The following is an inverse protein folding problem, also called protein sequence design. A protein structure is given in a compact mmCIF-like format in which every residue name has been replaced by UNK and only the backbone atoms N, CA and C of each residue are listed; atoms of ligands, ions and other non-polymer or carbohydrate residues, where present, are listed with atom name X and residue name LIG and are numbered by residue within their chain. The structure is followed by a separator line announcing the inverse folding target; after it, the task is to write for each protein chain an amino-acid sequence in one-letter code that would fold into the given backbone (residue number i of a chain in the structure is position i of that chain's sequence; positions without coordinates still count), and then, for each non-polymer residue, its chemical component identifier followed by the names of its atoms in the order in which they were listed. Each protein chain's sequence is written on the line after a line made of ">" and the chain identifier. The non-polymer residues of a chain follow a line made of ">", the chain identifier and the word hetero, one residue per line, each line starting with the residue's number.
data_IF_914583686498
#
_entry.id   IF_914583686498
#
_cell.length_a   1.000
_cell.length_b   1.000
_cell.length_c   1.000
_cell.angle_alpha   90.00
_cell.angle_beta   90.00
_cell.angle_gamma   90.00
#
_symmetry.space_group_name_H-M   'P 1'
#
loop_
_entity.id
_entity.type
_entity.pdbx_description
1 polymer ?
#
# COMPACT_ATOMS: atom_id res chain seq x y z
N UNK A 1 23.25 3.72 -13.28
CA UNK A 1 22.03 2.64 -12.68
C UNK A 1 20.50 3.05 -12.36
N UNK A 2 19.56 1.98 -12.93
CA UNK A 2 18.18 2.83 -12.59
C UNK A 2 17.79 3.28 -11.29
N UNK A 3 17.43 3.90 -10.82
CA UNK A 3 16.79 4.23 -9.58
C UNK A 3 16.02 3.04 -9.39
N UNK A 4 15.94 3.23 -7.70
CA UNK A 4 15.47 2.05 -7.26
C UNK A 4 13.90 2.60 -6.90
N UNK A 5 13.34 3.87 -6.77
CA UNK A 5 12.36 4.12 -6.87
C UNK A 5 11.73 5.08 -8.31
N UNK A 6 10.79 4.19 -8.75
CA UNK A 6 10.06 4.47 -10.28
C UNK A 6 8.78 5.04 -10.15
N UNK A 7 8.30 5.28 -11.29
CA UNK A 7 6.83 5.56 -11.55
C UNK A 7 6.31 4.35 -12.26
N UNK A 8 4.73 3.79 -11.82
CA UNK A 8 4.33 2.94 -12.07
C UNK A 8 2.61 2.81 -12.38
N UNK A 9 2.02 2.32 -12.72
CA UNK A 9 1.01 1.92 -13.35
C UNK A 9 0.09 1.76 -11.97
N UNK A 10 -0.55 2.95 -11.37
CA UNK A 10 -1.52 2.94 -10.25
C UNK A 10 -2.62 3.07 -10.34
N UNK A 11 -3.56 2.21 -9.69
CA UNK A 11 -5.19 2.25 -10.41
C UNK A 11 -5.75 2.37 -8.91
N UNK A 12 -6.42 3.70 -9.23
CA UNK A 12 -7.47 4.14 -8.08
C UNK A 12 -8.80 3.77 -8.35
N UNK A 13 -9.57 3.49 -7.19
CA UNK A 13 -11.00 3.36 -7.39
C UNK A 13 -12.25 4.36 -7.97
N UNK A 14 -13.12 4.17 -8.94
CA UNK A 14 -13.73 5.06 -10.05
C UNK A 14 -14.17 5.76 -8.45
N UNK A 15 -14.80 6.89 -9.15
CA UNK A 15 -16.16 7.59 -8.25
C UNK A 15 -16.73 7.13 -7.64
N UNK A 16 -17.59 6.33 -8.23
CA UNK A 16 -18.67 5.42 -7.77
C UNK A 16 -18.52 3.91 -6.69
N UNK A 17 -17.02 4.15 -6.18
CA UNK A 17 -16.84 3.50 -5.34
C UNK A 17 -16.64 4.02 -3.95
N UNK A 18 -17.33 3.85 -3.17
CA UNK A 18 -17.33 3.90 -1.13
C UNK A 18 -15.39 4.18 -1.17
N UNK A 19 -15.25 5.49 -0.85
CA UNK A 19 -14.21 5.57 -0.72
C UNK A 19 -13.59 5.15 0.97
N UNK A 20 -14.77 5.20 1.77
CA UNK A 20 -14.43 4.83 3.32
C UNK A 20 -14.80 3.17 3.46
N UNK A 21 -14.92 2.56 1.87
CA UNK A 21 -15.36 0.55 2.88
C UNK A 21 -13.93 0.35 1.78
N UNK A 22 -13.41 1.52 0.57
CA UNK A 22 -12.10 0.89 0.13
C UNK A 22 -11.19 1.02 1.06
N UNK A 23 -11.11 2.20 1.67
CA UNK A 23 -9.76 1.87 2.07
C UNK A 23 -9.69 1.28 3.85
N UNK A 24 -8.55 0.55 4.03
CA UNK A 24 -8.26 0.07 5.06
C UNK A 24 -7.08 0.32 5.63
N UNK A 25 -6.77 0.48 6.92
CA UNK A 25 -5.77 0.86 7.84
C UNK A 25 -5.52 -0.75 8.29
N UNK A 26 -4.57 -0.86 7.56
CA UNK A 26 -3.79 -2.30 8.18
C UNK A 26 -2.43 -2.29 9.08
N UNK A 27 -2.64 -1.70 9.91
CA UNK A 27 -1.22 -1.31 10.71
C UNK A 27 -0.85 -2.05 11.76
N UNK A 28 0.07 -2.53 12.15
CA UNK A 28 0.76 -3.17 13.35
C UNK A 28 -0.04 -2.90 14.33
N UNK A 29 -0.48 -1.95 14.98
CA UNK A 29 -1.31 -1.21 16.33
C UNK A 29 -2.08 -2.49 16.14
N UNK A 30 -2.84 -2.71 15.23
CA UNK A 30 -4.59 -3.38 14.95
C UNK A 30 -4.29 -4.77 14.66
N UNK A 31 -2.75 -5.17 13.51
CA UNK A 31 -2.86 -6.74 13.14
C UNK A 31 -2.74 -7.48 13.75
N UNK A 32 -3.06 -7.35 15.23
CA UNK A 32 -3.66 -8.72 16.25
C UNK A 32 -5.10 -8.58 16.86
N UNK A 33 -5.43 -7.81 16.52
CA UNK A 33 -6.69 -6.96 16.96
C UNK A 33 -8.05 -7.76 16.55
N UNK A 34 -8.93 -9.06 16.78
CA UNK A 34 -9.53 -9.30 16.17
C UNK A 34 -10.84 -8.81 16.24
N UNK A 35 -11.03 -8.11 17.23
CA UNK A 35 -12.36 -6.56 17.24
C UNK A 35 -12.09 -6.19 16.42
N UNK A 36 -11.20 -5.71 16.30
CA UNK A 36 -10.71 -4.32 15.06
C UNK A 36 -11.18 -5.27 13.89
N UNK A 37 -10.69 -6.14 13.70
CA UNK A 37 -10.83 -7.27 12.26
C UNK A 37 -12.34 -6.77 12.18
N UNK A 38 -13.15 -7.80 12.86
CA UNK A 38 -14.45 -7.99 12.89
C UNK A 38 -15.27 -6.64 12.74
N UNK A 39 -14.67 -5.56 12.98
CA UNK A 39 -15.56 -4.38 12.81
C UNK A 39 -15.44 -4.18 11.30
N UNK A 40 -13.95 -4.18 11.30
CA UNK A 40 -13.63 -3.21 9.80
C UNK A 40 -14.39 -4.58 8.70
N UNK A 41 -14.54 -5.83 8.60
CA UNK A 41 -15.37 -6.96 7.79
C UNK A 41 -16.78 -6.50 8.10
N UNK A 42 -17.87 -6.17 9.37
CA UNK A 42 -18.88 -5.48 9.22
C UNK A 42 -18.71 -4.29 8.54
N UNK A 43 -18.05 -3.35 8.61
CA UNK A 43 -18.10 -2.16 7.99
C UNK A 43 -17.63 -2.13 6.54
N UNK A 44 -17.32 -3.08 5.80
CA UNK A 44 -17.11 -3.07 4.27
C UNK A 44 -18.12 -3.76 3.97
N UNK A 45 -18.77 -4.91 4.33
CA UNK A 45 -19.87 -5.71 4.29
C UNK A 45 -19.04 -6.45 2.64
N UNK A 46 -20.34 -6.29 1.91
CA UNK A 46 -20.41 -7.08 0.74
C UNK A 46 -20.15 -5.88 -0.77
N UNK A 47 -19.53 -4.64 -0.38
CA UNK A 47 -18.60 -3.58 -0.81
C UNK A 47 -17.14 -3.90 -1.22
N UNK A 48 -16.85 -3.44 -2.50
CA UNK A 48 -15.68 -3.36 -3.24
C UNK A 48 -14.65 -2.53 -2.24
N UNK A 49 -13.85 -3.31 -1.57
CA UNK A 49 -12.60 -3.18 -0.56
C UNK A 49 -11.13 -3.85 -0.65
N UNK A 50 -10.43 -2.31 -0.32
CA UNK A 50 -9.08 -3.33 -0.28
C UNK A 50 -8.45 -4.54 0.77
N UNK A 51 -9.86 -4.42 1.99
CA UNK A 51 -10.14 -5.56 2.76
C UNK A 51 -9.69 -6.84 2.76
N UNK A 52 -10.24 -7.02 0.52
CA UNK A 52 -10.77 -8.20 0.21
C UNK A 52 -9.13 -8.65 -0.35
N UNK A 53 -8.70 -7.89 -0.47
CA UNK A 53 -7.42 -7.99 -1.54
C UNK A 53 -5.24 -8.49 -0.31
N UNK A 54 -5.81 -7.92 0.95
CA UNK A 54 -4.72 -8.17 1.84
C UNK A 54 -5.60 -9.51 2.93
N UNK A 55 -4.31 -9.81 3.10
CA UNK A 55 -4.49 -10.82 4.74
C UNK A 55 -4.26 -10.47 5.79
N UNK A 56 -4.87 -10.14 6.68
CA UNK A 56 -4.28 -10.10 8.21
C UNK A 56 -3.38 -10.89 8.73
N UNK A 57 -2.44 -10.37 9.12
CA UNK A 57 -1.30 -10.94 9.91
C UNK A 57 -2.06 -11.89 10.97
N UNK A 58 -3.25 -11.78 11.57
CA UNK A 58 -3.62 -13.05 12.83
C UNK A 58 -4.44 -14.05 12.17
N UNK A 59 -4.33 -13.65 10.84
CA UNK A 59 -5.03 -14.70 9.73
C UNK A 59 -3.82 -15.85 9.46
N UNK A 60 -2.70 -15.55 9.37
CA UNK A 60 -1.32 -15.91 8.69
C UNK A 60 -1.43 -17.28 9.30
N UNK A 61 -1.45 -17.26 10.23
CA UNK A 61 -1.41 -19.07 10.60
C UNK A 61 -2.37 -19.85 10.77
N UNK A 62 -3.76 -19.67 10.23
CA UNK A 62 -5.15 -20.39 10.38
C UNK A 62 -4.47 -21.26 9.07
N UNK A 63 -5.17 -22.83 9.50
CA UNK A 63 -5.22 -24.07 8.51
C UNK A 63 -5.73 -23.30 7.33
N UNK A 64 -6.73 -22.29 7.04
CA UNK A 64 -7.47 -21.94 5.63
C UNK A 64 -6.51 -20.97 5.13
N UNK A 65 -5.53 -20.78 5.55
CA UNK A 65 -4.38 -19.33 4.96
C UNK A 65 -4.15 -19.68 3.41
N UNK A 66 -4.37 -21.31 2.84
CA UNK A 66 -3.95 -21.00 1.71
C UNK A 66 -5.60 -20.18 0.41
N UNK A 67 -6.52 -21.20 1.35
CA UNK A 67 -7.59 -20.64 0.55
C UNK A 67 -8.26 -19.61 0.09
N UNK A 68 -7.73 -18.72 1.83
CA UNK A 68 -8.12 -16.80 2.05
C UNK A 68 -6.95 -16.48 0.77
N UNK A 69 -5.87 -16.77 0.33
CA UNK A 69 -4.92 -15.95 -0.62
C UNK A 69 -5.71 -16.64 -1.75
N UNK A 70 -5.66 -18.34 -2.16
CA UNK A 70 -6.77 -17.81 -3.27
C UNK A 70 -7.78 -16.62 -3.85
N UNK A 71 -8.75 -16.81 -2.44
CA UNK A 71 -9.86 -15.55 -3.14
C UNK A 71 -9.11 -14.43 -2.94
N UNK A 72 -7.94 -14.30 -2.56
CA UNK A 72 -7.33 -12.72 -2.88
C UNK A 72 -6.97 -12.29 -4.07
N UNK A 73 -6.33 -13.17 -4.16
CA UNK A 73 -5.94 -13.15 -5.92
C UNK A 73 -7.11 -13.11 -6.78
N UNK A 74 -8.43 -14.00 -6.33
CA UNK A 74 -9.46 -13.95 -7.58
C UNK A 74 -10.20 -12.87 -7.13
N UNK A 75 -10.53 -11.94 -5.85
CA UNK A 75 -11.16 -10.34 -5.85
C UNK A 75 -10.35 -9.17 -6.88
N UNK A 76 -9.04 -9.89 -7.01
CA UNK A 76 -8.35 -8.79 -7.78
C UNK A 76 -8.15 -8.63 -8.87
N UNK A 77 -8.63 -9.78 -9.34
CA UNK A 77 -8.36 -10.10 -10.90
C UNK A 77 -10.32 -9.65 -11.34
N UNK A 78 -10.66 -9.76 -10.32
CA UNK A 78 -12.69 -9.34 -10.56
C UNK A 78 -12.51 -7.67 -10.55
N UNK A 79 -11.72 -7.20 -9.76
CA UNK A 79 -11.43 -5.67 -9.96
C UNK A 79 -11.15 -5.43 -11.04
N UNK A 80 -10.10 -6.40 -11.42
CA UNK A 80 -9.43 -5.56 -12.83
C UNK A 80 -10.08 -5.43 -14.19
N UNK A 81 -10.87 -6.92 -14.34
CA UNK A 81 -11.98 -6.90 -15.11
C UNK A 81 -13.56 -6.21 -14.88
N UNK A 82 -13.58 -5.99 -13.84
CA UNK A 82 -14.73 -5.44 -13.68
C UNK A 82 -14.87 -3.64 -14.14
N UNK A 83 -13.52 -3.16 -14.06
CA UNK A 83 -13.08 -2.29 -14.53
C UNK A 83 -13.43 -1.16 -13.56
N UNK A 84 -13.60 -1.38 -12.31
CA UNK A 84 -13.92 -0.45 -11.12
C UNK A 84 -12.42 0.89 -11.25
N UNK A 85 -11.30 0.50 -12.03
CA UNK A 85 -10.37 1.55 -11.50
C UNK A 85 -10.43 2.88 -12.92
N UNK A 86 -9.49 3.86 -12.22
CA UNK A 86 -8.93 4.27 -13.08
C UNK A 86 -7.48 4.14 -13.49
N UNK A 87 -7.30 3.65 -14.23
CA UNK A 87 -5.38 3.46 -14.49
C UNK A 87 -4.59 4.80 -14.65
N UNK A 88 -3.79 4.95 -14.18
CA UNK A 88 -2.68 6.48 -14.58
C UNK A 88 -1.52 5.46 -14.43
N UNK A 89 -0.85 4.80 -16.02
CA UNK A 89 0.17 4.90 -16.52
C UNK A 89 1.28 5.31 -15.73
N UNK A 90 2.16 4.72 -15.70
CA UNK A 90 3.71 5.51 -15.70
C UNK A 90 3.61 6.64 -14.63
N UNK A 91 2.63 6.84 -13.38
CA UNK A 91 3.19 7.84 -12.57
C UNK A 91 3.20 7.79 -10.87
N UNK A 92 3.49 8.72 -10.82
CA UNK A 92 3.73 9.25 -9.56
C UNK A 92 2.54 10.07 -8.95
N UNK A 93 2.39 9.61 -7.27
CA UNK A 93 1.15 10.48 -7.46
C UNK A 93 1.74 11.24 -5.71
N UNK A 94 1.63 12.59 -5.96
CA UNK A 94 1.61 13.56 -4.32
C UNK A 94 0.17 13.33 -3.71
N UNK A 95 0.69 13.08 -2.53
CA UNK A 95 -0.49 12.96 -1.26
C UNK A 95 0.28 13.63 -0.08
N UNK A 96 -1.20 14.29 0.19
CA UNK A 96 -1.38 14.92 1.82
C UNK A 96 -2.14 14.43 2.48
N UNK A 97 -1.66 13.89 4.09
CA UNK A 97 -2.72 13.58 5.20
C UNK A 97 -2.74 14.91 5.99
N UNK A 98 -3.75 14.96 6.99
CA UNK A 98 -3.66 15.36 8.14
C UNK A 98 -3.91 14.34 9.15
N UNK A 99 -2.97 14.49 9.96
CA UNK A 99 -3.02 13.40 11.33
C UNK A 99 -4.12 14.11 12.19
N UNK A 100 -4.83 13.59 13.18
CA UNK A 100 -5.26 13.57 14.46
C UNK A 100 -5.23 15.05 15.31
N UNK A 101 -3.38 15.03 14.92
CA UNK A 101 -3.20 16.54 16.08
C UNK A 101 -2.88 17.24 14.75
N UNK A 102 -3.83 17.73 13.48
CA UNK A 102 -3.50 18.29 12.88
C UNK A 102 -2.76 18.64 12.09
N UNK A 103 -1.35 18.20 12.43
CA UNK A 103 -0.25 18.05 11.35
C UNK A 103 -0.35 17.40 10.24
N UNK A 104 -0.15 17.88 9.16
CA UNK A 104 0.19 17.94 7.44
C UNK A 104 1.27 16.82 7.42
N UNK A 105 0.98 15.52 6.90
CA UNK A 105 2.11 14.92 6.01
C UNK A 105 2.09 14.71 5.12
N UNK A 106 3.05 15.29 3.77
CA UNK A 106 2.99 15.22 2.42
C UNK A 106 4.09 14.02 2.09
N UNK A 107 3.69 13.24 0.88
CA UNK A 107 4.76 11.89 0.57
C UNK A 107 4.51 12.03 -1.09
N UNK A 108 4.88 11.36 -1.64
CA UNK A 108 4.87 10.62 -2.69
C UNK A 108 4.60 8.95 -2.84
N UNK A 109 3.58 8.83 -3.71
CA UNK A 109 3.34 7.16 -3.78
C UNK A 109 3.88 6.61 -5.08
N UNK A 110 4.95 5.67 -5.45
CA UNK A 110 5.61 5.35 -6.81
C UNK A 110 5.58 4.02 -6.24
N UNK A 111 6.73 2.92 -7.12
CA UNK A 111 7.06 2.17 -7.00
C UNK A 111 8.64 1.87 -6.16
N UNK A 112 9.01 0.69 -5.69
CA UNK A 112 10.32 0.70 -5.10
C UNK A 112 10.73 -0.60 -6.20
N UNK A 113 11.68 -0.93 -6.40
CA UNK A 113 12.09 -2.06 -6.77
C UNK A 113 13.05 -2.72 -5.85
N UNK A 114 12.01 -4.41 -5.51
CA UNK A 114 12.61 -5.51 -4.14
C UNK A 114 13.85 -6.57 -4.90
N UNK A 115 14.12 -6.04 -6.14
CA UNK A 115 15.05 -6.52 -6.66
C UNK A 115 16.40 -5.97 -6.14
N UNK A 116 16.43 -5.00 -6.12
CA UNK A 116 17.65 -3.50 -5.47
C UNK A 116 17.18 -3.82 -3.94
N UNK A 117 16.52 -4.61 -3.48
CA UNK A 117 16.42 -4.74 -1.70
C UNK A 117 17.46 -5.76 -1.16
N UNK A 118 18.15 -5.41 -0.10
CA UNK A 118 19.18 -6.28 0.53
C UNK A 118 19.03 -5.86 1.57
N UNK A 119 18.81 -6.93 2.57
CA UNK A 119 18.80 -7.25 4.42
C UNK A 119 20.12 -7.33 4.35
N UNK A 120 21.39 -8.11 4.01
CA UNK A 120 22.50 -8.00 4.62
C UNK A 120 23.62 -7.15 5.00
N UNK A 121 23.69 -7.85 6.54
CA UNK A 121 24.54 -6.53 6.95
C UNK A 121 25.37 -5.76 6.45
N UNK A 122 25.55 -4.70 6.12
CA UNK A 122 26.64 -3.70 5.47
C UNK A 122 26.18 -3.48 4.17
N UNK A 123 25.17 -4.31 3.69
CA UNK A 123 24.53 -3.85 2.17
C UNK A 123 25.05 -2.34 1.87
N UNK A 124 25.64 -2.16 0.38
CA UNK A 124 25.59 -1.20 -0.09
C UNK A 124 24.37 -0.78 -1.47
N UNK A 125 23.38 -1.58 -1.14
CA UNK A 125 22.63 -1.28 -2.22
C UNK A 125 21.64 -0.33 -2.17
N UNK A 126 20.65 0.29 -2.91
CA UNK A 126 19.79 1.11 -3.04
C UNK A 126 18.26 0.99 -1.99
N UNK A 127 17.97 -0.08 -2.04
CA UNK A 127 16.98 -0.49 -0.85
C UNK A 127 17.97 -1.31 0.11
N UNK A 128 18.02 -0.85 1.19
CA UNK A 128 18.31 -1.75 1.95
C UNK A 128 17.38 -1.68 3.58
N UNK A 129 17.11 -2.64 4.41
CA UNK A 129 16.71 -2.89 5.78
C UNK A 129 17.52 -1.35 6.54
N UNK A 130 17.02 -0.90 7.58
CA UNK A 130 16.99 0.01 8.37
C UNK A 130 17.62 -0.62 9.81
N UNK A 131 16.88 -1.99 9.75
CA UNK A 131 16.89 -2.98 11.31
C UNK A 131 16.98 -4.11 10.74
N UNK A 132 16.99 -4.66 11.73
CA UNK A 132 17.35 -6.25 11.50
C UNK A 132 15.99 -7.05 10.83
N UNK A 133 16.00 -7.79 9.98
CA UNK A 133 14.66 -8.52 9.16
C UNK A 133 14.66 -9.85 9.83
N UNK A 134 13.62 -9.79 10.53
CA UNK A 134 12.83 -11.20 11.05
C UNK A 134 12.70 -11.73 9.39
N UNK A 135 13.27 -13.07 9.51
CA UNK A 135 13.43 -13.78 8.15
C UNK A 135 11.78 -14.76 8.59
N UNK A 136 11.75 -15.49 9.36
CA UNK A 136 10.89 -15.98 9.34
C UNK A 136 9.49 -15.70 8.61
N UNK A 137 9.40 -14.17 8.52
CA UNK A 137 8.23 -13.23 8.57
C UNK A 137 8.15 -13.58 6.67
N UNK A 138 9.54 -13.28 6.49
CA UNK A 138 9.38 -13.48 4.84
C UNK A 138 8.74 -14.49 4.05
N UNK A 139 8.45 -16.04 4.02
CA UNK A 139 8.15 -16.98 3.18
C UNK A 139 6.15 -16.66 3.19
N UNK A 140 5.83 -16.48 4.49
CA UNK A 140 4.44 -16.24 4.46
C UNK A 140 3.85 -14.59 3.50
N UNK A 141 4.81 -13.84 3.64
CA UNK A 141 4.57 -12.42 2.65
C UNK A 141 4.93 -13.08 1.11
N UNK A 142 5.70 -13.47 0.69
CA UNK A 142 6.11 -14.06 -0.36
C UNK A 142 4.94 -14.27 -0.58
N UNK A 143 4.59 -15.47 -0.01
CA UNK A 143 3.29 -16.69 -0.56
C UNK A 143 1.71 -16.18 -1.28
N UNK A 144 1.57 -14.73 -0.33
CA UNK A 144 0.27 -13.83 -0.72
C UNK A 144 0.73 -13.06 -1.52
N UNK A 145 1.39 -12.48 -2.10
CA UNK A 145 2.06 -12.08 -3.29
C UNK A 145 2.65 -12.99 -4.57
N UNK A 146 3.29 -13.91 -4.32
CA UNK A 146 3.42 -14.46 -5.73
C UNK A 146 2.14 -14.88 -6.32
N UNK A 147 2.37 -14.21 -7.48
CA UNK A 147 1.21 -14.51 -8.58
C UNK A 147 -0.02 -13.40 -8.38
N UNK A 148 0.07 -12.40 -7.36
CA UNK A 148 -0.83 -11.53 -7.40
C UNK A 148 -0.76 -10.08 -8.73
N UNK A 149 -1.94 -10.37 -9.50
CA UNK A 149 -1.92 -9.19 -10.26
C UNK A 149 -2.14 -7.75 -9.81
N UNK A 150 -2.13 -7.54 -8.71
CA UNK A 150 -2.27 -6.20 -7.75
C UNK A 150 -1.56 -5.92 -6.44
N UNK A 151 -0.54 -4.99 -6.01
CA UNK A 151 0.05 -4.93 -5.05
C UNK A 151 -0.23 -3.36 -4.27
N UNK A 152 -0.88 -3.21 -2.94
CA UNK A 152 -1.13 -2.33 -2.53
C UNK A 152 0.28 -1.71 -1.82
N UNK A 153 -0.07 -0.27 -1.01
CA UNK A 153 0.68 0.52 -0.78
C UNK A 153 1.27 0.09 0.52
N UNK A 154 2.68 -0.81 0.84
CA UNK A 154 2.72 -1.40 2.23
C UNK A 154 4.03 -1.37 3.08
N UNK A 155 5.07 -0.42 2.24
CA UNK A 155 6.07 0.08 3.18
C UNK A 155 5.98 2.11 3.22
N UNK A 156 6.44 2.27 4.41
CA UNK A 156 7.27 3.87 4.19
C UNK A 156 8.22 3.75 3.92
N UNK A 157 8.98 4.69 2.49
CA UNK A 157 10.86 5.29 2.73
C UNK A 157 10.54 6.62 3.55
N UNK A 158 11.37 6.57 4.14
CA UNK A 158 12.48 7.99 4.94
C UNK A 158 13.16 8.37 4.29
N UNK A 159 13.11 9.32 4.03
CA UNK A 159 14.31 10.39 3.11
C UNK A 159 14.98 11.34 4.32
N UNK A 160 16.38 11.28 3.89
CA UNK A 160 17.07 12.14 4.31
C UNK A 160 17.49 13.44 3.74
N UNK A 161 16.41 14.41 3.21
CA UNK A 161 16.26 15.49 2.60
C UNK A 161 16.25 16.85 3.39
N UNK A 162 17.54 16.76 4.10
CA UNK A 162 17.47 18.76 4.87
C UNK A 162 17.14 19.90 4.19
N UNK A 163 17.46 19.39 2.80
CA UNK A 163 17.21 20.57 1.30
C UNK A 163 16.55 20.42 0.99
N UNK A 164 14.91 19.90 1.30
CA UNK A 164 14.03 19.45 1.01
C UNK A 164 13.35 19.81 -0.41
N UNK A 165 14.55 19.14 -1.12
CA UNK A 165 14.41 18.88 -2.29
C UNK A 165 13.41 17.94 -3.18
N UNK A 166 12.73 17.03 -2.46
CA UNK A 166 12.04 16.55 -2.82
C UNK A 166 10.58 16.53 -3.05
N UNK A 167 10.23 16.80 -1.96
CA UNK A 167 8.56 17.12 -1.12
C UNK A 167 8.10 18.33 -1.53
N UNK A 168 8.92 19.07 -1.00
CA UNK A 168 8.48 20.60 -1.10
C UNK A 168 8.28 21.28 -2.37
N UNK A 169 8.87 21.24 -3.78
CA UNK A 169 8.79 21.82 -4.64
C UNK A 169 7.72 21.43 -5.26
N UNK A 170 7.13 20.04 -5.09
CA UNK A 170 5.42 19.26 -5.83
C UNK A 170 4.41 20.21 -4.83
N UNK A 171 4.86 20.03 -3.54
CA UNK A 171 3.89 20.84 -2.70
C UNK A 171 3.38 22.48 -3.09
N UNK A 172 4.83 22.81 -3.70
CA UNK A 172 4.39 24.53 -4.11
C UNK A 172 4.07 24.82 -5.12
N UNK A 173 4.22 23.52 -6.14
CA UNK A 173 3.41 23.07 -7.77
C UNK A 173 2.04 22.68 -7.71
N UNK A 174 1.39 21.96 -6.67
CA UNK A 174 0.40 20.91 -6.77
C UNK A 174 -1.09 21.50 -6.74
N UNK A 175 -0.75 23.16 -7.15
CA UNK A 175 -2.28 24.00 -7.69
C UNK A 175 -2.38 23.44 -9.43
N UNK A 176 -1.32 22.87 -9.92
CA UNK A 176 -1.10 22.47 -11.23
C UNK A 176 -1.79 20.98 -11.38
N UNK A 177 -1.44 20.33 -10.35
CA UNK A 177 -2.22 18.82 -10.43
C UNK A 177 -3.02 18.66 -10.33
N UNK A 178 -3.74 17.56 -10.97
CA UNK A 178 -5.36 16.93 -11.11
C UNK A 178 -5.73 16.12 -9.86
N UNK A 179 -6.37 16.88 -9.35
CA UNK A 179 -6.89 16.36 -7.99
C UNK A 179 -7.16 14.48 -7.95
N UNK A 180 -6.86 14.10 -7.22
CA UNK A 180 -7.73 12.42 -8.00
C UNK A 180 -8.39 11.73 -6.60
N UNK A 181 -8.45 12.49 -5.04
CA UNK A 181 -9.51 11.67 -3.90
C UNK A 181 -9.14 13.11 -3.17
N UNK A 182 -10.00 13.23 -2.32
CA UNK A 182 -9.89 14.15 -0.83
C UNK A 182 -11.14 13.82 -0.12
N UNK A 183 -10.95 13.04 1.09
CA UNK A 183 -12.21 12.52 1.93
C UNK A 183 -11.18 12.12 3.48
N UNK A 184 -12.00 12.11 4.78
CA UNK A 184 -11.96 11.74 5.66
C UNK A 184 -11.30 10.53 6.38
N UNK A 185 -10.09 9.71 6.49
CA UNK A 185 -10.08 8.29 6.83
C UNK A 185 -10.24 8.44 8.69
#
# INVERSE_FOLDING_TARGET
>A
MPNAFKASDILIPKKNIDVNKWSVIACDQYTSEPDYWNDVYKTVGSSESTLNMILPEIYLEDDDSEKKIENIHKYMNEYISSGIFNTYENAMIYVERIQSNGILRAGIVGMIDLEEYDYTKGSSSQVRATEATVIERIPPRIRVRQNAPLELPHIMILIDDENKSVIEPLESAKKNFTKLYDFDL
#
